data_IF_513272099141
#
_entry.id   IF_513272099141
#
_cell.length_a   1.000
_cell.length_b   1.000
_cell.length_c   1.000
_cell.angle_alpha   90.00
_cell.angle_beta   90.00
_cell.angle_gamma   90.00
#
_symmetry.space_group_name_H-M   'P 1'
#
loop_
_entity.id
_entity.type
_entity.pdbx_description
1 polymer ?
#
# COMPACT_ATOMS: atom_id res chain seq x y z
N UNK A 1 2.45 -34.82 -36.54
CA UNK A 1 3.04 -33.29 -37.08
C UNK A 1 4.21 -33.18 -37.59
N UNK A 2 4.38 -33.90 -38.55
CA UNK A 2 6.13 -33.71 -39.31
C UNK A 2 6.10 -33.95 -40.58
N UNK A 3 5.15 -33.00 -41.10
CA UNK A 3 5.43 -32.08 -42.85
C UNK A 3 6.15 -31.36 -42.35
N UNK A 4 6.80 -30.75 -43.73
CA UNK A 4 8.13 -30.12 -43.70
C UNK A 4 7.07 -28.11 -43.84
N UNK A 5 7.64 -27.06 -42.65
CA UNK A 5 7.20 -26.16 -42.56
C UNK A 5 6.79 -25.19 -44.20
N UNK A 6 6.22 -24.72 -44.60
CA UNK A 6 6.10 -24.06 -45.71
C UNK A 6 6.85 -23.03 -46.00
N UNK A 7 7.12 -22.57 -46.58
CA UNK A 7 8.37 -20.83 -46.63
C UNK A 7 7.56 -19.95 -47.50
N UNK A 8 6.40 -19.21 -47.52
CA UNK A 8 5.54 -18.01 -47.75
C UNK A 8 6.47 -17.11 -47.80
N UNK A 9 6.95 -16.04 -48.55
CA UNK A 9 7.70 -14.46 -48.89
C UNK A 9 6.56 -13.56 -49.58
N UNK A 10 7.08 -12.45 -48.95
CA UNK A 10 5.89 -11.28 -49.60
C UNK A 10 6.62 -10.58 -50.03
N UNK A 11 6.64 -9.63 -51.16
CA UNK A 11 7.49 -8.21 -51.23
C UNK A 11 6.42 -7.04 -51.42
N UNK A 12 6.60 -6.43 -50.53
CA UNK A 12 5.58 -5.07 -50.20
C UNK A 12 6.35 -3.93 -49.99
N UNK A 13 5.67 -2.78 -50.76
CA UNK A 13 6.50 -1.20 -50.35
C UNK A 13 6.01 -0.69 -49.00
N UNK A 14 6.75 0.21 -48.25
CA UNK A 14 6.55 0.62 -47.29
C UNK A 14 4.78 1.11 -47.31
N UNK A 15 4.47 1.79 -48.61
CA UNK A 15 2.86 2.22 -48.61
C UNK A 15 1.39 1.29 -48.28
N UNK A 16 2.38 -0.14 -47.72
CA UNK A 16 1.44 -1.14 -47.82
C UNK A 16 1.11 -1.87 -49.23
N UNK A 17 1.17 -1.78 -50.40
CA UNK A 17 1.06 -2.03 -51.62
C UNK A 17 1.84 -3.22 -51.47
N UNK A 18 0.91 -4.61 -52.31
CA UNK A 18 1.88 -5.84 -52.60
C UNK A 18 2.19 -6.17 -53.22
N UNK A 19 3.57 -6.56 -53.57
CA UNK A 19 4.10 -6.24 -55.19
C UNK A 19 3.96 -7.81 -55.57
N UNK A 20 4.44 -8.86 -55.12
CA UNK A 20 4.09 -9.70 -55.47
C UNK A 20 4.89 -10.92 -53.87
N UNK A 21 4.03 -12.18 -54.16
CA UNK A 21 3.64 -13.26 -52.57
C UNK A 21 4.10 -14.32 -53.35
N UNK A 22 4.46 -15.48 -52.38
CA UNK A 22 4.18 -16.76 -53.17
C UNK A 22 4.41 -17.47 -51.99
N UNK A 23 4.43 -18.98 -52.61
CA UNK A 23 4.37 -20.06 -50.93
C UNK A 23 4.60 -21.25 -52.08
N UNK A 24 5.79 -22.11 -51.67
CA UNK A 24 6.20 -23.44 -51.81
C UNK A 24 5.25 -24.91 -51.70
N UNK A 25 3.21 -24.32 -51.41
CA UNK A 25 2.52 -25.00 -51.14
C UNK A 25 1.94 -25.24 -52.41
N UNK A 26 0.72 -26.11 -52.82
CA UNK A 26 0.47 -26.81 -54.53
C UNK A 26 -0.56 -25.78 -54.99
N UNK A 27 -1.04 -24.69 -53.88
CA UNK A 27 -1.52 -23.50 -54.87
C UNK A 27 -1.01 -22.72 -54.58
N UNK A 28 -0.07 -22.10 -54.24
CA UNK A 28 1.23 -21.23 -53.90
C UNK A 28 1.71 -21.03 -55.39
N UNK A 29 1.65 -21.80 -56.61
CA UNK A 29 2.37 -21.36 -57.56
C UNK A 29 1.15 -20.06 -58.37
N UNK A 30 -0.18 -20.36 -58.29
CA UNK A 30 -1.06 -18.65 -58.30
C UNK A 30 -0.64 -17.49 -57.58
N UNK A 31 0.38 -17.64 -56.50
CA UNK A 31 0.47 -16.66 -55.74
C UNK A 31 -0.22 -15.48 -54.71
N UNK A 32 -1.15 -16.87 -54.66
CA UNK A 32 -2.88 -16.08 -53.65
C UNK A 32 -3.45 -17.17 -53.00
N UNK A 33 -2.16 -18.33 -52.59
CA UNK A 33 -2.98 -19.02 -51.31
C UNK A 33 -3.72 -18.42 -49.91
N UNK A 34 -3.98 -19.18 -49.20
CA UNK A 34 -4.26 -18.93 -47.67
C UNK A 34 -3.06 -18.89 -46.68
N UNK A 35 -1.62 -19.55 -47.22
CA UNK A 35 -0.74 -19.44 -46.47
C UNK A 35 -0.26 -18.16 -46.49
N UNK A 36 0.00 -17.05 -47.99
CA UNK A 36 -0.08 -16.11 -48.33
C UNK A 36 -0.48 -14.85 -47.45
N UNK A 37 -2.31 -15.27 -47.70
CA UNK A 37 -2.93 -14.32 -46.91
C UNK A 37 -3.13 -14.62 -45.23
N UNK A 38 -2.73 -15.63 -44.57
CA UNK A 38 -2.13 -15.44 -43.56
C UNK A 38 -0.46 -14.62 -43.03
N UNK A 39 0.07 -14.47 -44.20
CA UNK A 39 1.50 -14.06 -43.79
C UNK A 39 0.61 -12.24 -43.89
N UNK A 40 0.13 -12.06 -45.07
CA UNK A 40 0.03 -10.32 -45.30
C UNK A 40 -0.93 -9.84 -43.87
N UNK A 41 -1.86 -10.99 -43.23
CA UNK A 41 -2.53 -10.87 -41.79
C UNK A 41 -1.80 -9.94 -40.65
N UNK A 42 -0.64 -11.41 -40.91
CA UNK A 42 0.30 -10.95 -39.43
C UNK A 42 1.09 -9.91 -39.92
N UNK A 43 1.46 -9.78 -40.68
CA UNK A 43 2.14 -8.59 -41.27
C UNK A 43 1.35 -6.88 -40.85
N UNK A 44 0.12 -7.27 -41.58
CA UNK A 44 -0.43 -6.33 -40.94
C UNK A 44 -1.16 -5.98 -39.55
N UNK A 45 -1.21 -6.66 -38.70
CA UNK A 45 -1.48 -7.12 -37.13
C UNK A 45 -0.13 -6.83 -36.61
N UNK A 46 1.22 -6.64 -37.24
CA UNK A 46 2.60 -5.98 -36.54
C UNK A 46 2.51 -4.47 -36.92
N UNK A 47 2.31 -4.23 -37.84
CA UNK A 47 1.78 -3.09 -38.38
C UNK A 47 1.07 -2.12 -37.14
N UNK A 48 -0.38 -2.40 -37.42
CA UNK A 48 -1.37 -1.93 -36.32
C UNK A 48 -0.86 -1.92 -34.99
N UNK A 49 0.20 -3.41 -34.37
CA UNK A 49 0.37 -2.97 -32.87
C UNK A 49 1.82 -2.11 -33.16
N UNK A 50 2.71 -1.96 -33.83
CA UNK A 50 3.72 -1.01 -33.98
C UNK A 50 3.05 0.69 -33.85
N UNK A 51 2.10 0.50 -34.72
CA UNK A 51 1.32 2.10 -34.98
C UNK A 51 0.40 2.55 -33.79
N UNK A 52 0.09 1.66 -33.13
CA UNK A 52 -0.85 1.50 -31.78
C UNK A 52 -0.20 1.81 -30.72
N UNK A 53 1.02 2.41 -30.22
CA UNK A 53 2.15 2.13 -29.16
C UNK A 53 1.21 2.77 -28.60
N UNK A 54 0.38 2.34 -27.18
CA UNK A 54 -0.20 2.74 -26.44
C UNK A 54 0.57 3.79 -25.42
N UNK A 55 -0.37 4.12 -24.14
CA UNK A 55 0.85 5.56 -23.20
C UNK A 55 1.89 4.74 -22.78
N UNK A 56 1.36 3.55 -22.67
CA UNK A 56 2.30 2.55 -21.68
C UNK A 56 3.51 1.17 -22.37
N UNK A 57 3.60 1.89 -23.58
CA UNK A 57 4.64 0.93 -24.34
C UNK A 57 5.42 1.77 -24.82
N UNK A 58 5.35 3.33 -24.58
CA UNK A 58 6.17 4.70 -25.14
C UNK A 58 7.14 4.81 -23.22
N UNK A 59 8.08 4.91 -23.54
CA UNK A 59 9.12 5.16 -22.82
C UNK A 59 8.50 6.04 -21.71
N UNK A 60 8.52 5.71 -20.61
CA UNK A 60 7.21 6.88 -19.54
C UNK A 60 8.23 8.23 -19.98
N UNK A 61 7.18 8.97 -20.72
CA UNK A 61 7.96 10.86 -20.91
C UNK A 61 7.25 11.38 -19.47
N UNK A 62 6.82 10.96 -18.37
CA UNK A 62 6.69 11.67 -17.22
C UNK A 62 7.38 12.81 -17.36
N UNK A 63 7.22 14.23 -18.17
CA UNK A 63 7.79 15.34 -18.08
C UNK A 63 7.86 15.73 -16.87
N UNK A 64 9.13 15.28 -15.97
CA UNK A 64 8.98 16.11 -14.53
C UNK A 64 9.38 17.57 -14.85
N UNK A 65 8.14 18.32 -14.44
CA UNK A 65 8.25 19.70 -14.32
C UNK A 65 9.63 19.88 -14.03
N UNK A 66 9.51 20.94 -15.22
CA UNK A 66 10.94 21.92 -15.34
C UNK A 66 11.64 21.92 -13.17
N UNK A 67 12.56 21.48 -12.85
CA UNK A 67 13.00 21.68 -11.10
C UNK A 67 12.68 23.03 -10.57
N UNK A 68 11.54 23.17 -9.84
CA UNK A 68 11.00 24.53 -9.77
C UNK A 68 11.90 24.54 -7.99
N UNK A 69 12.77 24.93 -8.54
CA UNK A 69 13.84 25.80 -7.50
C UNK A 69 13.35 26.09 -6.26
N UNK A 70 12.37 26.22 -5.97
CA UNK A 70 11.31 26.79 -4.42
C UNK A 70 10.34 26.84 -5.08
N UNK A 71 9.46 25.58 -4.20
CA UNK A 71 8.12 25.73 -4.07
C UNK A 71 8.26 26.33 -3.11
N UNK A 72 7.65 27.96 -2.49
CA UNK A 72 7.59 28.34 -1.04
C UNK A 72 6.34 27.35 -0.21
N UNK A 73 6.46 26.87 0.47
CA UNK A 73 5.98 25.89 1.58
C UNK A 73 4.91 26.64 2.21
N UNK A 74 3.71 26.51 2.24
CA UNK A 74 2.44 27.03 2.77
C UNK A 74 1.67 26.13 3.59
N UNK A 75 1.11 26.59 4.67
CA UNK A 75 0.06 25.69 4.90
C UNK A 75 -1.43 25.36 4.08
N UNK A 76 -1.76 24.20 4.17
CA UNK A 76 -2.87 23.88 3.13
C UNK A 76 -4.07 24.90 3.48
N UNK A 77 -4.06 25.27 4.29
CA UNK A 77 -5.04 26.75 4.32
C UNK A 77 -4.74 27.76 3.88
N UNK A 78 -3.43 27.85 3.43
CA UNK A 78 -2.74 29.41 2.87
C UNK A 78 -2.57 28.80 1.39
N UNK A 79 -2.74 27.68 1.16
CA UNK A 79 -2.56 27.24 -0.96
C UNK A 79 -3.95 27.71 -1.12
N UNK A 80 -3.61 28.40 -2.04
CA UNK A 80 -5.18 28.83 -3.42
C UNK A 80 -5.09 27.35 -4.12
N UNK A 81 -6.07 26.32 -4.47
CA UNK A 81 -6.23 25.29 -4.94
C UNK A 81 -7.21 25.89 -6.19
N UNK A 82 -7.99 26.49 -6.44
CA UNK A 82 -8.13 27.22 -7.15
C UNK A 82 -8.09 27.05 -8.79
N UNK A 83 -8.73 26.54 -9.36
CA UNK A 83 -7.77 26.37 -11.19
C UNK A 83 -8.07 28.12 -11.76
N UNK A 84 -6.61 28.13 -11.85
CA UNK A 84 -6.07 29.73 -12.60
C UNK A 84 -7.44 29.27 -13.87
N UNK A 85 -7.80 30.46 -14.34
CA UNK A 85 -8.52 30.89 -15.52
C UNK A 85 -7.54 31.29 -16.54
N UNK A 86 -7.14 30.37 -17.61
CA UNK A 86 -6.81 31.34 -18.48
C UNK A 86 -7.13 32.65 -18.62
N UNK A 87 -6.91 33.93 -18.35
CA UNK A 87 -7.48 35.06 -18.32
C UNK A 87 -7.93 35.55 -16.99
N UNK A 88 -7.08 36.72 -16.60
CA UNK A 88 -7.71 38.27 -15.73
C UNK A 88 -9.37 37.77 -14.72
N UNK A 89 -9.61 36.79 -14.42
CA UNK A 89 -10.91 36.57 -13.63
C UNK A 89 -10.29 36.67 -12.02
N UNK A 90 -10.25 37.45 -11.34
CA UNK A 90 -10.42 37.92 -9.84
C UNK A 90 -11.50 36.50 -9.62
N UNK A 91 -10.77 35.28 -9.03
CA UNK A 91 -11.72 34.06 -8.27
C UNK A 91 -12.12 34.80 -7.04
N UNK A 92 -13.71 35.27 -6.85
CA UNK A 92 -14.51 35.50 -5.98
C UNK A 92 -14.04 34.45 -4.82
N UNK A 93 -13.43 35.02 -3.62
CA UNK A 93 -13.35 33.87 -2.10
C UNK A 93 -15.01 33.30 -1.96
N UNK A 94 -15.13 31.91 -1.93
CA UNK A 94 -16.19 31.45 -1.86
C UNK A 94 -16.89 32.01 -0.29
N UNK A 95 -17.37 33.03 -0.29
CA UNK A 95 -17.90 33.43 0.95
C UNK A 95 -18.94 32.56 1.93
N UNK A 96 -18.17 31.12 2.00
CA UNK A 96 -19.07 30.51 2.96
C UNK A 96 -18.81 30.57 4.38
N UNK A 97 -19.71 31.38 5.39
CA UNK A 97 -19.17 31.20 6.53
C UNK A 97 -19.19 30.15 7.22
N UNK A 98 -18.00 30.05 8.48
CA UNK A 98 -17.19 29.24 8.54
C UNK A 98 -18.20 28.02 9.51
N UNK A 99 -18.48 27.09 10.07
CA UNK A 99 -19.41 26.02 10.30
C UNK A 99 -19.47 26.47 11.95
N UNK A 100 -20.29 26.52 12.94
CA UNK A 100 -20.37 26.94 13.79
C UNK A 100 -19.85 25.51 14.86
N UNK A 101 -19.67 26.12 15.82
CA UNK A 101 -18.80 24.84 17.20
C UNK A 101 -19.95 23.33 17.30
N UNK A 102 -21.14 24.27 17.58
CA UNK A 102 -22.25 23.33 17.51
C UNK A 102 -22.30 22.47 16.15
N UNK A 103 -22.70 22.91 14.97
CA UNK A 103 -22.70 22.10 13.68
C UNK A 103 -21.44 21.22 13.32
N UNK A 104 -20.33 21.82 13.93
CA UNK A 104 -19.24 20.59 13.93
C UNK A 104 -19.36 19.12 14.72
N UNK A 105 -19.66 19.59 16.09
CA UNK A 105 -20.09 18.53 17.17
C UNK A 105 -21.11 17.49 16.69
N UNK A 106 -22.22 18.28 16.07
CA UNK A 106 -23.72 17.39 15.66
C UNK A 106 -22.53 16.80 14.38
N UNK A 107 -21.87 17.01 13.30
CA UNK A 107 -21.53 16.16 12.12
C UNK A 107 -20.63 15.31 12.80
N UNK A 108 -20.01 15.54 13.56
CA UNK A 108 -18.91 14.51 14.18
C UNK A 108 -19.91 13.18 14.93
N UNK A 109 -20.89 13.58 15.55
CA UNK A 109 -22.00 12.88 16.17
C UNK A 109 -22.43 11.88 15.33
N UNK A 110 -22.92 12.33 13.98
CA UNK A 110 -23.29 11.91 12.88
C UNK A 110 -21.86 10.88 12.51
N UNK A 111 -20.95 11.09 12.17
CA UNK A 111 -20.02 9.96 11.93
C UNK A 111 -19.90 8.91 12.62
N UNK A 112 -20.47 9.65 14.15
CA UNK A 112 -20.12 8.41 15.30
C UNK A 112 -21.11 7.21 15.29
N UNK A 113 -22.27 7.75 14.28
CA UNK A 113 -23.36 6.80 14.53
C UNK A 113 -23.38 5.73 13.27
N UNK A 114 -22.08 6.00 12.15
CA UNK A 114 -21.97 4.94 11.21
C UNK A 114 -21.43 3.62 11.13
N UNK A 115 -22.43 2.90 10.52
CA UNK A 115 -21.36 1.44 11.19
C UNK A 115 -20.10 0.95 10.80
N UNK A 116 -19.34 1.59 10.04
CA UNK A 116 -17.78 1.63 9.83
C UNK A 116 -17.18 2.60 11.10
N UNK A 117 -16.15 2.04 11.25
CA UNK A 117 -15.17 3.21 11.97
C UNK A 117 -14.52 3.88 11.28
N UNK A 118 -14.75 5.52 11.07
CA UNK A 118 -14.15 6.55 10.57
C UNK A 118 -12.88 6.71 11.44
N UNK A 119 -11.84 6.48 10.49
CA UNK A 119 -10.39 7.00 11.16
C UNK A 119 -10.28 8.56 11.62
N UNK A 120 -11.11 9.14 10.71
CA UNK A 120 -10.85 10.62 11.92
C UNK A 120 -11.47 11.21 13.05
N UNK A 121 -11.90 9.99 13.78
CA UNK A 121 -12.56 9.67 15.05
C UNK A 121 -11.51 9.19 16.11
N UNK A 122 -10.18 8.85 15.55
CA UNK A 122 -8.88 8.18 16.17
C UNK A 122 -8.47 9.60 16.89
N UNK A 123 -8.60 10.75 15.97
CA UNK A 123 -7.64 11.69 16.26
C UNK A 123 -8.58 12.88 17.37
N UNK A 124 -9.64 12.78 17.49
CA UNK A 124 -10.62 13.28 18.34
C UNK A 124 -11.21 13.18 20.01
N UNK A 125 -10.23 13.79 20.40
CA UNK A 125 -10.56 13.38 21.95
C UNK A 125 -11.94 13.19 22.33
N UNK A 126 -12.87 13.40 22.34
CA UNK A 126 -14.21 13.10 22.31
C UNK A 126 -14.91 11.85 22.28
N UNK A 127 -13.72 11.40 20.97
CA UNK A 127 -14.73 10.11 20.10
C UNK A 127 -13.69 9.05 19.90
N UNK A 128 -12.39 9.25 20.37
CA UNK A 128 -10.87 8.25 20.29
C UNK A 128 -11.39 7.08 21.07
N UNK A 129 -12.18 7.07 21.99
CA UNK A 129 -12.31 5.69 22.76
C UNK A 129 -12.64 4.57 22.18
N UNK A 130 -13.30 4.09 20.89
CA UNK A 130 -13.29 3.65 20.27
C UNK A 130 -12.21 2.90 19.12
N UNK A 131 -11.08 3.56 19.43
CA UNK A 131 -9.99 3.71 18.19
C UNK A 131 -8.55 3.35 18.95
N UNK A 132 -8.93 2.75 20.34
CA UNK A 132 -7.53 2.57 21.62
C UNK A 132 -6.82 1.04 20.68
N UNK A 133 -5.65 1.47 20.49
CA UNK A 133 -4.90 0.50 19.67
C UNK A 133 -4.28 -0.75 20.87
N UNK A 134 -4.69 -1.82 20.04
CA UNK A 134 -4.45 -3.26 20.62
C UNK A 134 -3.58 -3.49 21.26
N UNK A 135 -2.59 -2.50 21.60
CA UNK A 135 -0.92 -2.49 22.44
C UNK A 135 -1.48 -1.90 23.42
N UNK A 136 -2.64 -0.86 23.73
CA UNK A 136 -2.85 -0.54 24.96
C UNK A 136 -3.29 -1.32 26.21
N UNK A 137 -4.23 -2.51 25.72
CA UNK A 137 -4.72 -3.78 26.84
C UNK A 137 -4.12 -4.82 26.70
N UNK A 138 -2.70 -4.29 27.59
CA UNK A 138 -2.64 -6.05 28.33
C UNK A 138 -2.96 -7.17 28.46
N UNK A 139 -3.53 -7.90 27.98
CA UNK A 139 -4.24 -8.96 28.66
C UNK A 139 -3.09 -10.07 28.12
N UNK A 140 -1.68 -9.55 28.05
CA UNK A 140 -0.10 -10.53 28.22
C UNK A 140 0.31 -10.04 29.32
N UNK A 141 0.77 -11.02 30.27
CA UNK A 141 1.38 -10.92 31.11
C UNK A 141 2.46 -10.06 31.12
N UNK A 142 3.08 -9.86 32.34
CA UNK A 142 4.28 -8.77 32.64
C UNK A 142 5.49 -9.34 32.04
N UNK A 143 5.99 -8.88 31.51
CA UNK A 143 7.54 -9.66 31.01
C UNK A 143 8.91 -9.07 32.02
N UNK A 144 9.61 -10.14 32.27
CA UNK A 144 9.98 -10.37 33.15
C UNK A 144 11.29 -8.95 33.29
N UNK A 145 11.75 -8.94 31.48
CA UNK A 145 12.64 -7.73 31.48
C UNK A 145 12.07 -6.18 31.90
N UNK A 146 10.87 -5.90 32.18
CA UNK A 146 10.84 -4.70 32.70
C UNK A 146 10.69 -4.25 34.08
N UNK A 147 11.01 -5.84 35.21
CA UNK A 147 10.93 -5.43 36.37
C UNK A 147 12.55 -4.73 36.67
N UNK A 148 13.49 -4.45 35.68
CA UNK A 148 14.78 -3.70 36.44
C UNK A 148 14.26 -2.11 36.21
N UNK A 149 14.66 -1.68 37.76
CA UNK A 149 14.64 -0.22 37.96
C UNK A 149 16.16 0.40 38.58
N UNK A 150 16.47 1.14 37.08
CA UNK A 150 17.58 1.58 37.24
C UNK A 150 18.11 2.33 38.98
N UNK A 151 16.74 3.10 39.80
CA UNK A 151 16.67 4.15 40.97
C UNK A 151 17.19 2.97 42.10
N UNK A 152 16.97 1.27 41.90
CA UNK A 152 17.27 0.78 42.60
C UNK A 152 18.70 0.31 42.58
N UNK A 153 19.79 0.11 41.51
CA UNK A 153 20.73 -0.08 41.23
C UNK A 153 21.84 -0.27 42.24
N UNK A 154 21.66 0.93 43.11
CA UNK A 154 22.63 1.59 44.42
C UNK A 154 21.99 0.79 45.83
N UNK A 155 20.91 0.34 45.77
CA UNK A 155 20.15 0.13 47.20
C UNK A 155 20.61 -0.80 47.99
N UNK A 156 20.55 -0.70 49.03
CA UNK A 156 20.66 -1.79 49.94
C UNK A 156 19.67 -3.16 49.90
N UNK A 157 20.63 -4.46 50.36
CA UNK A 157 19.69 -5.56 50.15
C UNK A 157 18.33 -5.74 50.65
N UNK A 158 18.46 -4.99 52.24
CA UNK A 158 17.02 -5.41 52.83
C UNK A 158 16.32 -4.67 52.00
N UNK A 159 16.39 -3.42 51.44
CA UNK A 159 14.91 -2.99 50.16
C UNK A 159 14.70 -3.70 49.63
N UNK A 160 16.13 -4.47 48.55
CA UNK A 160 15.71 -5.33 47.63
C UNK A 160 14.78 -6.05 47.64
N UNK A 161 15.22 -6.98 49.05
CA UNK A 161 14.73 -8.50 49.33
C UNK A 161 12.95 -8.05 49.35
N UNK A 162 12.64 -6.81 49.96
CA UNK A 162 11.44 -6.16 50.11
C UNK A 162 10.43 -6.13 48.75
N UNK A 163 11.35 -5.26 47.94
CA UNK A 163 11.24 -5.27 47.00
C UNK A 163 10.71 -6.44 45.41
N UNK A 164 11.62 -7.30 46.05
CA UNK A 164 11.78 -8.58 45.42
C UNK A 164 10.47 -9.68 45.64
N UNK A 165 10.09 -9.31 46.84
CA UNK A 165 8.94 -9.97 47.13
C UNK A 165 7.57 -9.36 46.62
N UNK A 166 7.49 -8.10 46.69
CA UNK A 166 6.56 -7.81 45.94
C UNK A 166 6.04 -7.41 44.95
N UNK A 167 7.28 -7.77 44.07
CA UNK A 167 7.28 -8.18 42.72
C UNK A 167 6.94 -9.42 41.98
N UNK A 168 7.16 -10.26 43.47
CA UNK A 168 6.56 -11.69 43.17
C UNK A 168 4.82 -12.01 43.45
N UNK A 169 4.56 -11.36 44.15
CA UNK A 169 3.31 -11.37 43.91
C UNK A 169 2.28 -10.81 42.88
N UNK A 170 3.19 -9.58 42.22
CA UNK A 170 2.59 -9.21 41.09
C UNK A 170 2.68 -9.84 40.06
N UNK A 171 3.56 -10.66 39.69
CA UNK A 171 3.97 -11.28 38.81
C UNK A 171 3.11 -12.65 38.43
N UNK A 172 1.99 -13.12 39.19
CA UNK A 172 0.95 -13.71 39.24
C UNK A 172 -0.02 -13.80 37.21
N UNK A 173 0.09 -14.95 36.78
CA UNK A 173 -0.31 -15.21 35.37
C UNK A 173 -1.58 -15.81 35.56
N UNK A 174 -2.55 -15.58 35.34
CA UNK A 174 -3.99 -15.73 35.08
C UNK A 174 -4.05 -16.89 33.97
N UNK A 175 -5.26 -17.43 33.66
CA UNK A 175 -5.00 -18.98 33.20
C UNK A 175 -5.50 -17.96 31.17
N UNK A 176 -6.17 -16.49 31.30
CA UNK A 176 -7.02 -16.32 30.07
C UNK A 176 -5.58 -15.74 29.69
N UNK A 177 -4.27 -15.24 30.61
CA UNK A 177 -2.90 -14.07 29.62
C UNK A 177 -2.37 -15.61 29.21
N UNK A 178 -2.06 -16.85 29.71
CA UNK A 178 -1.30 -17.87 29.37
C UNK A 178 -2.15 -18.38 28.42
N UNK A 179 -3.41 -18.64 27.97
CA UNK A 179 -3.81 -19.26 26.49
C UNK A 179 -3.47 -17.88 25.68
N UNK A 180 -3.57 -16.92 25.66
CA UNK A 180 -3.21 -15.66 24.66
C UNK A 180 -1.86 -15.15 24.19
N UNK A 181 -0.79 -15.91 25.30
CA UNK A 181 0.71 -15.94 25.19
C UNK A 181 0.59 -17.06 24.33
N UNK A 182 0.00 -18.27 24.35
CA UNK A 182 0.04 -19.44 23.74
C UNK A 182 -0.38 -18.91 22.49
N UNK A 183 -1.27 -18.60 21.93
CA UNK A 183 -2.11 -18.09 20.62
C UNK A 183 -1.09 -17.01 19.82
N UNK A 184 -0.67 -16.24 20.60
CA UNK A 184 0.36 -14.47 19.97
C UNK A 184 1.89 -15.52 19.60
N UNK A 185 2.08 -16.63 20.09
CA UNK A 185 3.48 -16.89 20.25
C UNK A 185 3.08 -18.58 19.32
N UNK A 186 2.67 -18.69 19.02
CA UNK A 186 2.32 -20.11 18.44
C UNK A 186 3.07 -20.27 16.87
N UNK A 187 3.26 -19.39 16.53
CA UNK A 187 4.38 -19.49 14.95
C UNK A 187 6.25 -19.50 15.45
N UNK A 188 6.12 -19.45 17.09
CA UNK A 188 7.52 -19.75 17.54
C UNK A 188 8.94 -18.85 17.73
N UNK A 189 9.92 -19.22 17.08
CA UNK A 189 10.82 -18.57 16.23
C UNK A 189 11.10 -17.51 15.38
N UNK A 190 9.37 -17.23 14.51
CA UNK A 190 9.23 -16.74 13.78
C UNK A 190 9.16 -15.55 14.53
N UNK A 191 8.32 -14.97 15.78
CA UNK A 191 7.18 -14.26 16.61
C UNK A 191 8.60 -13.76 17.60
N UNK A 192 8.25 -12.11 17.20
CA UNK A 192 9.39 -11.44 17.92
C UNK A 192 8.99 -11.18 19.56
N UNK A 193 7.64 -11.69 19.38
CA UNK A 193 6.72 -11.47 21.08
C UNK A 193 6.91 -12.91 21.46
N UNK A 194 7.77 -14.05 20.78
CA UNK A 194 7.69 -15.77 22.04
C UNK A 194 9.23 -15.48 22.32
N UNK A 195 10.22 -14.90 21.86
CA UNK A 195 11.29 -14.38 22.51
C UNK A 195 11.38 -13.47 23.79
N UNK A 196 10.37 -12.12 23.19
CA UNK A 196 9.88 -11.37 24.75
C UNK A 196 9.52 -11.97 26.08
N UNK A 197 8.30 -13.06 25.46
CA UNK A 197 8.36 -13.99 26.62
C UNK A 197 9.02 -14.56 27.49
N UNK A 198 9.92 -15.64 26.22
CA UNK A 198 11.18 -16.07 26.98
C UNK A 198 11.69 -15.38 27.82
N UNK A 199 12.49 -14.50 27.83
CA UNK A 199 13.56 -13.85 27.89
C UNK A 199 13.17 -13.76 29.64
N UNK A 200 14.78 -14.20 30.30
CA UNK A 200 14.02 -14.15 32.31
C UNK A 200 13.55 -15.44 32.43
N UNK A 201 13.11 -16.36 32.06
CA UNK A 201 12.36 -17.79 32.22
C UNK A 201 12.99 -18.85 32.12
N UNK A 202 13.27 -19.91 32.62
CA UNK A 202 13.54 -21.41 32.88
C UNK A 202 12.51 -21.88 31.55
N UNK A 203 13.00 -22.28 30.55
CA UNK A 203 11.95 -23.25 29.73
C UNK A 203 13.37 -24.48 29.23
N UNK A 204 12.29 -25.68 29.17
CA UNK A 204 12.69 -26.77 28.66
C UNK A 204 13.32 -27.00 27.85
#
# INVERSE_FOLDING_TARGET
>A
MSEKPLTPWVVCENSGKVLSAHCDCMAGLGESCSHVASLLWAIEAGCKRRDSLTVTDKKAYWVLPTSVKTVPYARVKDINFSKTPCSTSTVKPSSVTPPSETELTNFLNCIKDCPSKPALLSLIPAHSDFYVPKSVNPELPVVLSSLFDNSLADADYPTLLKKSEEAFELLQVTKKQQELVEEKTREQASSRLWFRMRTGRITA
#
